data_IF_939314727782
#
_entry.id   IF_939314727782
#
_cell.length_a   1.000
_cell.length_b   1.000
_cell.length_c   1.000
_cell.angle_alpha   90.00
_cell.angle_beta   90.00
_cell.angle_gamma   90.00
#
_symmetry.space_group_name_H-M   'P 1'
#
loop_
_entity.id
_entity.type
_entity.pdbx_description
1 polymer ?
#
# COMPACT_ATOMS: atom_id res chain seq x y z
N UNK A 1 -11.63 -15.46 14.03
CA UNK A 1 -10.83 -15.55 15.11
C UNK A 1 -10.88 -15.11 16.61
N UNK A 2 -10.74 -15.49 17.39
CA UNK A 2 -10.26 -14.84 18.51
C UNK A 2 -8.55 -14.55 18.77
N UNK A 3 -8.54 -13.05 18.70
CA UNK A 3 -7.17 -12.27 18.97
C UNK A 3 -6.36 -13.25 19.84
N UNK A 4 -5.41 -14.04 19.92
CA UNK A 4 -4.66 -14.58 20.66
C UNK A 4 -3.16 -14.38 20.50
N UNK A 5 -3.06 -13.45 19.83
CA UNK A 5 -1.02 -13.39 19.40
C UNK A 5 -1.12 -13.29 18.07
N UNK A 6 0.14 -13.19 17.76
CA UNK A 6 0.36 -12.67 16.24
C UNK A 6 0.95 -14.07 15.66
N UNK A 7 0.67 -14.51 14.10
CA UNK A 7 1.52 -15.29 13.45
C UNK A 7 2.78 -14.78 12.53
N UNK A 8 4.12 -15.69 12.71
CA UNK A 8 5.43 -14.54 12.24
C UNK A 8 5.53 -15.19 10.79
N UNK A 9 5.94 -13.61 10.16
CA UNK A 9 6.16 -14.52 8.66
C UNK A 9 7.31 -13.50 8.69
N UNK A 10 7.53 -13.22 7.32
CA UNK A 10 8.94 -12.97 6.36
C UNK A 10 8.33 -12.15 5.02
N UNK A 11 9.47 -10.84 4.50
CA UNK A 11 8.89 -10.06 3.67
C UNK A 11 10.51 -9.53 3.20
N UNK A 12 10.42 -9.20 2.10
CA UNK A 12 11.13 -8.17 1.75
C UNK A 12 10.44 -7.26 0.94
N UNK A 13 10.72 -5.63 1.34
CA UNK A 13 10.24 -4.66 0.24
C UNK A 13 10.77 -3.71 0.16
N UNK A 14 10.56 -3.22 -1.22
CA UNK A 14 12.06 -2.07 -1.94
C UNK A 14 10.57 -1.00 -1.96
N UNK A 15 11.09 0.30 -1.53
CA UNK A 15 9.81 1.42 -2.09
C UNK A 15 11.14 2.74 -3.00
N UNK A 16 11.06 2.78 -3.89
CA UNK A 16 11.75 4.23 -4.35
C UNK A 16 11.19 5.56 -4.41
N UNK A 17 11.65 6.38 -3.60
CA UNK A 17 10.75 7.89 -3.67
C UNK A 17 11.76 8.51 -4.15
N UNK A 18 11.03 9.51 -4.82
CA UNK A 18 11.33 10.43 -5.88
C UNK A 18 10.48 12.14 -5.40
N UNK A 19 11.12 12.94 -5.55
CA UNK A 19 10.33 14.55 -5.90
C UNK A 19 9.52 13.78 -7.12
N UNK A 20 8.22 14.43 -6.88
CA UNK A 20 7.14 14.36 -7.70
C UNK A 20 7.45 14.56 -9.21
N UNK A 21 7.90 16.09 -9.39
CA UNK A 21 8.48 16.31 -10.45
C UNK A 21 9.37 15.36 -11.19
N UNK A 22 10.14 14.53 -10.76
CA UNK A 22 10.84 13.85 -11.79
C UNK A 22 10.59 12.51 -11.97
N UNK A 23 9.26 12.08 -11.19
CA UNK A 23 8.58 10.99 -11.04
C UNK A 23 7.72 10.32 -12.33
N UNK A 24 8.82 9.44 -13.04
CA UNK A 24 7.76 8.51 -14.52
C UNK A 24 6.42 8.00 -13.86
N UNK A 25 6.13 7.09 -12.75
CA UNK A 25 4.78 6.58 -12.69
C UNK A 25 4.73 7.00 -10.99
N UNK A 26 4.09 7.68 -10.18
CA UNK A 26 3.48 8.00 -9.14
C UNK A 26 1.85 6.70 -8.42
N UNK A 27 2.39 6.31 -7.81
CA UNK A 27 1.38 4.85 -6.88
C UNK A 27 0.58 6.09 -6.15
N UNK A 28 1.55 6.48 -5.29
CA UNK A 28 0.84 7.48 -4.52
C UNK A 28 1.78 8.91 -3.97
N UNK A 29 1.42 9.93 -3.24
CA UNK A 29 2.19 11.00 -2.68
C UNK A 29 1.98 10.66 -1.04
N UNK A 30 3.20 11.08 -0.75
CA UNK A 30 3.40 10.89 1.13
C UNK A 30 3.10 12.26 1.34
N UNK A 31 1.92 12.44 2.17
CA UNK A 31 1.57 13.70 2.75
C UNK A 31 1.85 14.44 3.79
N UNK A 32 2.10 13.44 4.77
CA UNK A 32 2.94 13.32 6.09
C UNK A 32 4.00 12.26 6.72
N UNK A 33 4.29 12.06 7.39
CA UNK A 33 4.69 10.63 8.31
C UNK A 33 5.60 11.20 8.96
N UNK A 34 4.97 10.74 10.40
CA UNK A 34 5.87 11.27 11.51
C UNK A 34 6.12 9.59 12.36
N UNK A 35 7.09 9.29 13.24
CA UNK A 35 7.22 8.21 13.89
C UNK A 35 7.93 8.97 15.40
N UNK A 36 7.19 8.31 16.75
CA UNK A 36 7.63 8.31 18.12
C UNK A 36 7.69 7.62 19.28
N UNK A 37 8.85 7.56 19.60
CA UNK A 37 8.80 6.66 20.93
C UNK A 37 8.38 7.71 22.17
N UNK A 38 6.84 6.33 22.37
CA UNK A 38 6.09 6.96 23.59
C UNK A 38 6.96 6.22 24.83
N UNK A 39 7.15 5.22 24.66
CA UNK A 39 7.85 4.15 26.24
C UNK A 39 8.43 4.46 27.15
N UNK A 40 9.20 4.12 28.08
CA UNK A 40 9.76 4.44 28.85
C UNK A 40 10.91 3.84 29.01
N UNK A 41 12.32 3.96 28.67
CA UNK A 41 13.45 3.59 28.41
C UNK A 41 13.89 2.36 29.39
N UNK A 42 12.87 2.82 30.99
CA UNK A 42 13.53 1.73 32.43
C UNK A 42 12.15 0.61 32.10
N UNK A 43 11.24 0.68 31.50
CA UNK A 43 10.32 -0.54 31.84
C UNK A 43 10.88 -1.22 30.26
N UNK A 44 11.36 -2.38 30.50
CA UNK A 44 12.34 -3.40 29.35
C UNK A 44 11.40 -4.23 28.37
N UNK A 45 9.89 -3.84 28.44
CA UNK A 45 8.86 -3.76 27.66
C UNK A 45 7.78 -2.93 27.80
N UNK A 46 7.22 -2.28 27.28
CA UNK A 46 6.29 -0.54 26.88
C UNK A 46 5.01 -1.73 26.62
N UNK A 47 3.94 -1.31 27.66
CA UNK A 47 2.68 -1.79 27.87
C UNK A 47 1.72 -0.61 26.80
N UNK A 48 0.89 -1.40 25.75
CA UNK A 48 0.12 -0.37 24.89
C UNK A 48 -0.88 1.13 25.44
N UNK A 49 0.31 1.66 25.65
CA UNK A 49 -0.64 3.31 25.87
C UNK A 49 -1.59 3.77 24.85
N UNK A 50 -2.79 3.97 25.23
CA UNK A 50 -3.49 4.96 24.22
C UNK A 50 -3.27 6.16 24.48
N UNK A 51 -3.03 6.79 25.96
CA UNK A 51 -2.92 8.08 25.74
C UNK A 51 -2.02 8.96 24.47
N UNK A 52 -0.35 8.22 25.01
CA UNK A 52 0.56 8.65 23.85
C UNK A 52 -0.19 8.61 22.83
N UNK A 53 -0.58 7.34 22.02
CA UNK A 53 -0.87 7.31 20.63
C UNK A 53 -1.68 8.31 20.24
N UNK A 54 -2.78 8.88 21.06
CA UNK A 54 -3.58 9.74 20.91
C UNK A 54 -3.06 10.76 20.55
N UNK A 55 -2.26 11.12 21.39
CA UNK A 55 -1.22 12.66 21.26
C UNK A 55 -0.44 12.51 20.11
N UNK A 56 0.24 11.57 19.86
CA UNK A 56 1.09 11.46 18.46
C UNK A 56 0.35 11.95 17.45
N UNK A 57 -0.94 11.24 17.46
CA UNK A 57 -2.10 11.34 16.19
C UNK A 57 -2.53 13.15 15.87
N UNK A 58 -2.59 13.26 17.39
CA UNK A 58 -3.58 14.97 17.26
C UNK A 58 -2.57 15.93 16.89
N UNK A 59 -0.80 15.55 17.35
CA UNK A 59 -0.14 16.26 16.96
C UNK A 59 0.45 16.33 15.16
N UNK A 60 0.12 15.25 14.71
CA UNK A 60 0.33 14.87 13.36
C UNK A 60 -0.44 15.10 12.35
N UNK A 61 -1.87 15.36 13.21
CA UNK A 61 -2.49 16.00 12.36
C UNK A 61 -2.80 17.40 11.91
N UNK A 62 -2.48 18.16 13.42
CA UNK A 62 -2.12 19.73 13.69
C UNK A 62 -1.07 19.97 12.72
N UNK A 63 -0.19 19.35 12.99
CA UNK A 63 1.53 19.65 12.03
C UNK A 63 1.09 19.63 10.67
N UNK A 64 0.47 18.76 10.13
CA UNK A 64 0.27 18.47 8.51
C UNK A 64 -0.76 19.31 7.94
N UNK A 65 -1.88 20.30 9.08
CA UNK A 65 -2.60 20.78 8.74
C UNK A 65 -4.27 20.19 8.15
N UNK A 66 -4.00 18.90 8.45
CA UNK A 66 -5.06 18.04 7.67
C UNK A 66 -6.40 17.44 8.55
N UNK A 67 -7.77 17.72 8.39
CA UNK A 67 -9.01 16.87 9.42
C UNK A 67 -8.46 15.91 9.19
N UNK A 68 -8.36 14.87 10.16
CA UNK A 68 -8.89 13.97 10.83
C UNK A 68 -9.72 13.07 9.63
N UNK A 69 -10.93 13.79 9.81
CA UNK A 69 -12.56 13.22 9.20
C UNK A 69 -12.40 13.10 8.01
N UNK A 70 -11.49 13.17 7.16
CA UNK A 70 -10.80 13.37 5.77
C UNK A 70 -10.43 11.67 5.15
N UNK A 71 -9.57 11.08 5.93
CA UNK A 71 -9.18 9.62 6.36
C UNK A 71 -10.18 9.17 5.49
N UNK A 72 -9.92 8.40 4.74
CA UNK A 72 -10.99 7.06 3.87
C UNK A 72 -11.04 5.74 4.29
N UNK A 73 -9.78 5.14 4.39
CA UNK A 73 -9.22 4.18 4.79
C UNK A 73 -7.73 4.29 5.61
N UNK A 74 -8.06 3.17 6.87
CA UNK A 74 -6.81 3.16 7.82
C UNK A 74 -6.53 1.65 7.70
N UNK A 75 -5.24 1.75 7.44
CA UNK A 75 -4.15 0.28 7.44
C UNK A 75 -3.58 0.23 8.51
N UNK A 76 -4.01 0.11 9.79
CA UNK A 76 -3.89 -0.56 11.33
C UNK A 76 -3.12 -1.36 11.41
N UNK A 77 -1.95 -1.38 12.83
CA UNK A 77 -0.96 -1.99 13.25
C UNK A 77 -1.86 -3.43 13.08
N UNK A 78 -2.60 -3.38 14.28
CA UNK A 78 -3.98 -4.93 13.96
C UNK A 78 -2.58 -6.06 14.61
N UNK A 79 -2.17 -5.37 15.43
CA UNK A 79 -1.14 -6.99 15.86
C UNK A 79 -1.83 -8.11 16.67
N UNK A 80 -3.07 -8.48 16.66
CA UNK A 80 -3.45 -9.34 17.04
C UNK A 80 -3.60 -9.67 18.76
N UNK A 81 -2.91 -8.64 19.41
CA UNK A 81 -2.75 -9.12 20.87
C UNK A 81 -3.60 -7.92 21.36
N UNK A 82 -4.92 -8.88 21.90
CA UNK A 82 -6.52 -7.70 22.32
C UNK A 82 -6.14 -6.07 23.31
N UNK A 83 -4.77 -6.14 23.97
CA UNK A 83 -4.67 -5.22 24.89
C UNK A 83 -4.00 -3.90 23.46
N UNK A 84 -3.20 -4.44 22.90
CA UNK A 84 -2.83 -3.63 22.06
C UNK A 84 -3.48 -2.99 20.81
N UNK A 85 -4.40 -3.78 20.47
CA UNK A 85 -5.17 -3.67 19.20
C UNK A 85 -6.64 -2.41 20.34
N UNK A 86 -6.68 -2.83 21.07
CA UNK A 86 -7.95 -2.24 21.95
C UNK A 86 -7.73 -0.83 22.10
N UNK A 87 -6.13 -0.54 22.42
CA UNK A 87 -4.84 0.74 22.80
C UNK A 87 -5.10 1.33 21.52
N UNK A 88 -4.63 1.04 20.17
CA UNK A 88 -4.47 1.59 19.00
C UNK A 88 -5.58 2.28 18.53
N UNK A 89 -7.12 1.08 18.50
CA UNK A 89 -8.36 1.73 17.83
C UNK A 89 -8.53 2.21 18.53
N UNK A 90 -8.66 2.41 20.48
CA UNK A 90 -9.29 3.69 20.57
C UNK A 90 -8.66 4.91 20.24
N UNK A 91 -7.11 4.71 20.48
CA UNK A 91 -6.23 6.16 20.03
C UNK A 91 -6.98 6.68 18.60
N UNK A 92 -6.93 5.86 17.61
CA UNK A 92 -7.54 5.95 16.59
C UNK A 92 -8.83 6.66 16.66
N UNK A 93 -10.19 6.09 17.39
CA UNK A 93 -11.12 6.69 17.29
C UNK A 93 -11.42 7.70 18.13
N UNK A 94 -10.50 8.42 19.12
CA UNK A 94 -10.32 9.27 19.80
C UNK A 94 -9.47 10.86 18.71
N UNK A 95 -9.29 10.21 17.24
CA UNK A 95 -8.61 11.30 16.69
C UNK A 95 -9.29 11.82 15.43
N UNK A 96 -9.70 10.62 14.99
CA UNK A 96 -10.13 10.05 13.12
C UNK A 96 -11.59 10.41 12.88
N UNK A 97 -12.12 9.97 14.38
CA UNK A 97 -13.87 9.89 14.51
C UNK A 97 -14.36 10.73 15.40
N UNK A 98 -14.05 11.75 15.48
CA UNK A 98 -14.61 13.02 16.25
C UNK A 98 -15.89 13.43 15.43
N UNK A 99 -15.43 14.34 14.51
CA UNK A 99 -16.54 14.74 13.24
C UNK A 99 -17.06 13.83 12.42
N UNK A 100 -16.39 12.79 12.33
CA UNK A 100 -16.12 11.56 11.07
C UNK A 100 -18.03 11.21 10.90
N UNK A 101 -18.45 11.78 9.71
CA UNK A 101 -19.60 11.31 9.38
C UNK A 101 -20.33 10.34 9.03
N UNK A 102 -18.94 9.60 8.08
CA UNK A 102 -19.27 7.73 7.65
C UNK A 102 -18.35 6.96 8.15
N UNK A 103 -18.79 6.12 8.50
CA UNK A 103 -17.15 4.70 9.27
C UNK A 103 -16.22 5.10 8.70
N UNK A 104 -15.20 5.17 9.89
CA UNK A 104 -13.91 5.16 8.99
C UNK A 104 -13.50 3.03 8.44
N UNK A 105 -13.13 3.09 7.41
CA UNK A 105 -12.90 1.91 6.53
C UNK A 105 -11.53 1.54 7.63
N UNK A 106 -11.40 0.21 7.87
CA UNK A 106 -10.18 0.03 8.48
C UNK A 106 -9.68 -1.50 8.47
N UNK A 107 -8.51 -2.41 7.98
CA UNK A 107 -8.11 -3.15 7.65
C UNK A 107 -6.48 -3.21 8.33
N UNK A 108 -5.84 -4.74 8.32
CA UNK A 108 -4.58 -5.00 8.51
C UNK A 108 -4.17 -6.56 8.33
N UNK A 109 -3.04 -6.00 6.98
CA UNK A 109 -2.63 -7.14 6.15
C UNK A 109 -2.03 -7.96 6.70
N UNK A 110 -1.60 -8.07 8.60
CA UNK A 110 -1.48 -8.86 9.02
C UNK A 110 -2.39 -10.42 9.53
N UNK A 111 -3.75 -10.02 9.39
CA UNK A 111 -4.70 -10.79 9.05
C UNK A 111 -4.29 -12.08 8.12
N UNK A 112 -3.79 -11.79 6.58
CA UNK A 112 -3.71 -12.45 5.65
C UNK A 112 -2.60 -12.56 5.43
N UNK A 113 -1.27 -12.48 6.01
CA UNK A 113 0.06 -12.85 5.67
C UNK A 113 1.06 -12.87 7.12
N UNK A 114 0.08 -12.68 7.91
CA UNK A 114 0.98 -12.73 9.04
C UNK A 114 1.69 -11.22 9.73
N UNK A 115 2.85 -11.39 10.48
CA UNK A 115 3.51 -10.44 10.89
C UNK A 115 4.89 -10.53 10.54
N UNK A 116 5.35 -9.26 9.50
CA UNK A 116 6.54 -9.65 8.94
C UNK A 116 7.93 -8.58 9.14
N UNK A 117 7.65 -8.62 10.88
CA UNK A 117 8.60 -8.22 11.81
C UNK A 117 9.49 -6.97 11.27
N UNK A 118 10.47 -6.72 11.03
CA UNK A 118 10.80 -5.17 10.27
C UNK A 118 10.41 -4.68 8.74
N UNK A 119 9.94 -5.60 8.50
CA UNK A 119 8.83 -4.72 7.07
C UNK A 119 7.35 -4.92 7.12
N UNK A 120 7.21 -5.11 8.32
CA UNK A 120 5.60 -4.96 8.81
C UNK A 120 4.69 -3.52 8.53
N UNK A 121 5.37 -2.90 9.00
CA UNK A 121 4.88 -0.96 8.01
C UNK A 121 4.83 -0.72 6.16
N UNK A 122 5.46 -1.19 5.93
CA UNK A 122 6.15 -1.23 4.41
C UNK A 122 5.22 -2.13 3.27
N UNK A 123 5.02 -3.43 4.25
CA UNK A 123 3.98 -4.52 3.50
C UNK A 123 2.47 -3.99 3.76
N UNK A 124 1.91 -3.36 4.88
CA UNK A 124 0.99 -2.34 5.18
C UNK A 124 0.84 -1.29 3.99
N UNK A 125 2.07 -0.23 3.89
CA UNK A 125 1.98 0.58 2.93
C UNK A 125 1.90 -0.30 1.49
N UNK A 126 2.45 -1.56 1.13
CA UNK A 126 2.25 -2.31 -0.33
C UNK A 126 0.71 -2.30 -0.76
N UNK A 127 0.34 -3.08 0.63
CA UNK A 127 -1.43 -3.39 0.32
C UNK A 127 -2.18 -1.92 0.11
N UNK A 128 -2.31 -1.08 0.90
CA UNK A 128 -2.71 0.28 0.73
C UNK A 128 -2.24 0.50 -0.76
N UNK A 129 -0.89 0.64 -1.52
CA UNK A 129 -0.92 0.85 -2.98
C UNK A 129 -1.53 -0.14 -3.89
N UNK A 130 -1.34 -1.16 -3.42
CA UNK A 130 -2.17 -2.21 -4.46
C UNK A 130 -3.61 -1.92 -4.05
N UNK A 131 -3.78 -1.60 -3.49
CA UNK A 131 -5.89 -1.18 -3.16
C UNK A 131 -6.12 0.22 -4.02
N UNK A 132 -5.44 0.94 -3.59
CA UNK A 132 -5.42 2.27 -4.43
C UNK A 132 -5.40 2.21 -5.99
N UNK A 133 -4.39 1.11 -6.76
CA UNK A 133 -4.10 1.10 -7.96
C UNK A 133 -5.41 -0.22 -8.22
N UNK A 134 -5.55 -0.81 -7.98
CA UNK A 134 -6.78 -1.63 -8.05
C UNK A 134 -8.33 -1.07 -7.85
N UNK A 135 -8.28 -0.27 -7.59
CA UNK A 135 -9.55 0.63 -6.87
C UNK A 135 -10.75 0.06 -6.13
N UNK A 136 -9.68 -0.98 -5.15
CA UNK A 136 -10.53 -2.19 -4.14
C UNK A 136 -9.75 -2.17 -3.05
N UNK A 137 -10.22 -2.42 -2.06
CA UNK A 137 -9.93 -2.69 -0.46
C UNK A 137 -9.89 -4.05 -0.25
N UNK A 138 -8.77 -4.83 -0.27
CA UNK A 138 -8.85 -6.56 0.04
C UNK A 138 -9.45 -7.15 1.00
N UNK A 139 -10.38 -8.20 1.54
CA UNK A 139 -10.95 -8.55 2.76
C UNK A 139 -9.94 -8.58 4.25
N UNK A 140 -10.21 -7.93 5.25
CA UNK A 140 -9.07 -8.68 6.48
C UNK A 140 -9.75 -10.30 6.48
N UNK A 141 -8.97 -11.09 7.06
CA UNK A 141 -9.55 -12.18 7.28
C UNK A 141 -9.54 -12.51 8.70
N UNK A 142 -10.36 -13.35 9.19
CA UNK A 142 -10.98 -14.04 10.29
C UNK A 142 -11.77 -12.33 11.28
N UNK A 143 -12.13 -12.10 10.81
CA UNK A 143 -13.16 -11.03 11.75
C UNK A 143 -14.40 -11.29 11.75
N UNK A 144 -14.92 -11.94 12.78
CA UNK A 144 -16.13 -12.45 13.12
C UNK A 144 -16.91 -11.46 14.29
N UNK A 145 -16.77 -11.02 15.30
CA UNK A 145 -17.19 -10.39 16.29
C UNK A 145 -16.31 -9.39 17.11
N UNK A 146 -16.95 -8.00 16.86
CA UNK A 146 -16.16 -6.82 17.79
C UNK A 146 -16.12 -6.87 19.19
N UNK A 147 -14.52 -6.66 19.46
CA UNK A 147 -14.18 -6.87 20.70
C UNK A 147 -14.99 -5.80 21.48
N UNK A 148 -15.19 -5.91 22.93
CA UNK A 148 -15.99 -4.92 23.60
C UNK A 148 -15.40 -3.96 24.56
N UNK A 149 -14.15 -4.25 24.21
CA UNK A 149 -13.18 -3.30 24.88
C UNK A 149 -12.91 -2.40 23.46
N UNK A 150 -13.46 -1.78 22.21
CA UNK A 150 -13.13 -1.01 21.62
C UNK A 150 -14.72 -0.67 21.15
N UNK A 151 -15.13 0.14 22.15
CA UNK A 151 -16.45 1.03 21.20
C UNK A 151 -16.99 1.53 20.06
N UNK A 152 -15.89 1.93 19.23
CA UNK A 152 -15.89 2.30 17.80
C UNK A 152 -16.71 0.90 17.20
N UNK A 153 -15.82 0.04 17.08
CA UNK A 153 -16.22 -1.04 16.25
C UNK A 153 -17.47 -1.68 16.74
N UNK A 154 -18.27 -1.56 17.93
CA UNK A 154 -18.96 -2.44 18.36
C UNK A 154 -20.74 -0.87 17.73
N UNK A 155 -19.99 0.26 17.60
CA UNK A 155 -20.98 0.94 17.27
C UNK A 155 -21.26 1.48 15.57
N UNK A 156 -19.93 0.75 15.10
CA UNK A 156 -19.95 1.00 13.36
C UNK A 156 -19.53 1.86 13.13
N UNK A 157 -18.63 3.14 14.06
CA UNK A 157 -17.75 3.63 13.51
C UNK A 157 -16.47 3.86 12.63
N UNK A 158 -16.29 2.66 13.28
CA UNK A 158 -14.90 1.82 12.32
C UNK A 158 -15.45 0.53 12.22
N UNK A 159 -15.31 0.78 10.86
CA UNK A 159 -16.05 -1.04 9.57
C UNK A 159 -14.69 -1.57 9.11
N UNK A 160 -14.84 -2.67 9.79
CA UNK A 160 -13.39 -3.32 9.50
C UNK A 160 -13.88 -4.10 7.82
N UNK A 161 -13.44 -3.89 6.95
CA UNK A 161 -13.43 -4.69 5.59
C UNK A 161 -13.69 -6.19 5.69
N UNK A 162 -14.67 -7.17 5.72
CA UNK A 162 -14.44 -8.10 5.72
C UNK A 162 -14.64 -8.68 4.31
N UNK A 163 -15.06 -7.71 3.34
CA UNK A 163 -15.40 -8.43 2.19
C UNK A 163 -14.57 -7.16 1.16
N UNK A 164 -14.57 -7.45 0.06
CA UNK A 164 -13.54 -7.16 -1.23
C UNK A 164 -14.68 -5.56 -1.05
N UNK A 165 -14.00 -4.22 -1.04
CA UNK A 165 -14.76 -2.95 -0.83
C UNK A 165 -14.36 -2.22 -1.86
N UNK A 166 -15.03 -1.18 -2.99
CA UNK A 166 -14.56 -0.26 -3.48
C UNK A 166 -13.59 0.66 -2.86
N UNK A 167 -12.44 1.02 -3.59
CA UNK A 167 -11.55 1.96 -3.14
C UNK A 167 -12.39 3.23 -2.58
N UNK A 168 -12.59 4.08 -1.59
CA UNK A 168 -13.47 5.21 -1.48
C UNK A 168 -12.75 6.58 -1.95
N UNK A 169 -11.39 6.42 -2.71
CA UNK A 169 -10.69 7.70 -2.88
C UNK A 169 -10.27 8.27 -2.06
N UNK A 170 -9.46 9.17 -1.77
CA UNK A 170 -9.39 10.48 -0.57
C UNK A 170 -7.66 9.61 -0.33
N UNK A 171 -7.93 10.16 0.75
CA UNK A 171 -6.46 9.66 1.88
C UNK A 171 -6.62 8.64 2.59
N UNK A 172 -5.23 8.12 2.68
CA UNK A 172 -4.86 6.70 3.18
C UNK A 172 -3.88 7.02 4.35
N UNK A 173 -4.59 6.47 5.43
CA UNK A 173 -3.44 6.16 6.88
C UNK A 173 -3.08 4.90 6.94
N UNK A 174 -1.70 4.68 6.98
CA UNK A 174 -0.69 3.47 7.38
C UNK A 174 -0.20 3.68 9.14
N UNK A 175 -1.16 2.51 9.66
CA UNK A 175 -0.03 2.30 11.52
C UNK A 175 1.07 1.91 11.74
N UNK A 176 2.11 2.38 12.24
CA UNK A 176 2.96 1.08 12.97
C UNK A 176 3.40 1.48 14.02
N UNK A 177 3.08 0.36 14.91
CA UNK A 177 3.48 -0.51 16.57
C UNK A 177 4.63 -0.95 16.69
N UNK A 178 5.49 -0.37 17.24
CA UNK A 178 6.70 -1.25 17.62
C UNK A 178 7.20 -1.76 18.82
N UNK A 179 6.97 -3.12 19.62
CA UNK A 179 7.13 -3.99 20.36
C UNK A 179 8.08 -2.89 21.71
N UNK A 180 8.79 -1.58 21.32
CA UNK A 180 9.52 -1.31 22.23
C UNK A 180 8.59 0.09 22.53
N UNK A 181 7.29 0.17 22.00
CA UNK A 181 6.79 1.60 22.38
C UNK A 181 7.45 2.84 21.06
N UNK A 182 7.42 2.24 19.75
CA UNK A 182 6.92 3.34 18.58
C UNK A 182 5.84 3.46 18.28
N UNK A 183 5.18 4.56 18.06
CA UNK A 183 4.40 4.29 17.25
C UNK A 183 4.46 5.48 15.69
N UNK A 184 4.69 5.21 14.75
CA UNK A 184 4.61 5.51 13.48
C UNK A 184 3.20 5.41 12.79
N UNK A 185 3.12 6.54 11.88
CA UNK A 185 1.85 7.29 11.42
C UNK A 185 2.44 7.71 10.21
N UNK A 186 1.78 7.54 9.02
CA UNK A 186 2.08 8.11 7.63
C UNK A 186 0.72 8.14 7.00
N UNK A 187 0.50 8.97 6.18
CA UNK A 187 -1.10 9.48 5.57
C UNK A 187 -0.16 9.74 4.13
N UNK A 188 -1.16 8.93 2.99
CA UNK A 188 -0.79 8.63 1.95
C UNK A 188 -2.26 9.50 0.87
N UNK A 189 -1.63 9.87 0.19
CA UNK A 189 -2.70 9.99 -1.14
C UNK A 189 -2.59 9.56 -2.54
N UNK A 190 -3.72 8.68 -2.65
CA UNK A 190 -3.83 8.50 -4.25
C UNK A 190 -3.09 8.48 -5.57
N UNK A 191 -2.92 8.54 -5.80
CA UNK A 191 -2.28 9.33 -7.66
C UNK A 191 -3.12 9.16 -8.53
N UNK A 192 -4.48 9.33 -8.72
CA UNK A 192 -5.36 8.64 -9.66
C UNK A 192 -5.60 9.34 -10.68
N UNK A 193 -4.38 8.39 -11.56
CA UNK A 193 -4.07 9.13 -12.87
C UNK A 193 -5.05 8.54 -13.84
N UNK A 194 -6.34 9.42 -14.24
CA UNK A 194 -6.79 8.53 -15.56
C UNK A 194 -6.05 8.87 -16.60
N UNK A 195 -5.92 7.49 -17.62
CA UNK A 195 -5.36 7.41 -18.37
C UNK A 195 -6.00 8.13 -19.72
N UNK A 196 -5.35 8.76 -20.12
CA UNK A 196 -5.82 9.22 -21.93
C UNK A 196 -6.55 7.84 -23.09
N UNK A 197 -7.82 7.88 -23.30
CA UNK A 197 -8.22 7.03 -24.22
C UNK A 197 -7.91 5.36 -23.30
N UNK A 198 -8.23 5.55 -22.25
CA UNK A 198 -7.80 4.33 -21.11
C UNK A 198 -6.33 3.60 -21.03
N UNK A 199 -5.37 4.70 -21.98
CA UNK A 199 -4.16 3.67 -21.89
C UNK A 199 -3.98 3.53 -23.81
N UNK A 200 -5.10 2.99 -24.17
CA UNK A 200 -5.00 2.75 -26.12
C UNK A 200 -4.34 4.12 -26.58
N UNK A 201 -4.00 3.51 -27.59
CA UNK A 201 -3.23 4.18 -28.88
C UNK A 201 -4.32 5.10 -29.36
N UNK A 202 -4.49 6.47 -30.17
CA UNK A 202 -5.79 6.69 -30.82
C UNK A 202 -4.91 6.37 -32.07
N UNK A 203 -4.43 5.75 -32.67
CA UNK A 203 -4.10 5.22 -34.23
C UNK A 203 -3.93 3.58 -33.98
N UNK A 204 -4.39 3.20 -34.89
CA UNK A 204 -4.05 1.23 -35.57
C UNK A 204 -2.65 1.16 -35.84
N UNK A 205 -1.28 2.07 -35.27
CA UNK A 205 -0.12 1.38 -35.78
C UNK A 205 0.05 0.59 -34.70
N UNK A 206 1.10 -0.55 -35.07
CA UNK A 206 1.52 -1.23 -34.10
C UNK A 206 2.69 -0.72 -33.30
N UNK A 207 2.74 -0.75 -31.82
CA UNK A 207 4.09 -0.27 -31.10
C UNK A 207 5.44 -1.54 -30.96
N UNK A 208 6.63 -0.75 -31.50
CA UNK A 208 7.78 -1.70 -31.33
C UNK A 208 8.18 -1.73 -29.82
N UNK A 209 8.06 -2.89 -29.43
CA UNK A 209 8.86 -2.99 -27.94
C UNK A 209 10.04 -3.60 -27.96
N UNK A 210 11.28 -3.00 -26.95
CA UNK A 210 12.45 -3.54 -27.09
C UNK A 210 12.76 -3.83 -25.36
N UNK A 211 13.09 -5.34 -25.17
CA UNK A 211 13.43 -5.33 -23.53
C UNK A 211 14.86 -6.33 -23.96
N UNK A 212 15.39 -6.07 -22.55
CA UNK A 212 16.09 -7.20 -22.52
C UNK A 212 16.52 -7.56 -21.23
N UNK A 213 17.01 -8.88 -21.03
CA UNK A 213 16.70 -9.51 -19.93
C UNK A 213 18.56 -10.49 -19.27
N UNK A 214 18.41 -10.86 -18.10
CA UNK A 214 18.98 -11.98 -17.87
C UNK A 214 19.29 -13.47 -18.61
N UNK A 215 18.02 -13.67 -18.89
CA UNK A 215 18.12 -15.14 -19.72
C UNK A 215 17.25 -15.09 -20.86
N UNK A 216 17.21 -16.13 -21.43
CA UNK A 216 15.99 -15.93 -22.42
C UNK A 216 15.04 -16.30 -22.32
N UNK A 217 14.92 -17.38 -21.38
CA UNK A 217 13.30 -17.66 -20.37
C UNK A 217 12.69 -17.03 -19.90
N UNK A 218 13.17 -15.71 -18.90
CA UNK A 218 12.77 -14.53 -18.36
C UNK A 218 12.63 -13.56 -19.54
N UNK A 219 12.87 -13.63 -19.95
CA UNK A 219 12.34 -12.50 -21.50
C UNK A 219 11.32 -12.86 -22.54
N UNK A 220 11.64 -14.43 -22.70
CA UNK A 220 10.31 -15.20 -23.14
C UNK A 220 8.58 -14.66 -22.68
N UNK A 221 9.26 -14.50 -21.32
CA UNK A 221 7.83 -14.87 -19.94
C UNK A 221 7.39 -13.36 -20.15
N UNK A 222 8.66 -12.17 -20.27
CA UNK A 222 8.16 -10.71 -19.95
C UNK A 222 7.44 -10.63 -21.33
N UNK A 223 7.85 -11.22 -22.78
CA UNK A 223 7.44 -10.77 -23.90
C UNK A 223 6.22 -11.53 -24.38
N UNK A 224 5.54 -12.88 -23.52
CA UNK A 224 4.30 -13.43 -23.51
C UNK A 224 3.35 -12.46 -23.00
N UNK A 225 3.49 -11.81 -21.70
CA UNK A 225 2.87 -11.11 -20.74
C UNK A 225 2.70 -9.88 -21.33
N UNK A 226 3.10 -9.23 -22.04
CA UNK A 226 3.36 -8.33 -22.68
C UNK A 226 2.01 -8.01 -24.42
N UNK A 227 2.11 -8.98 -25.00
CA UNK A 227 1.90 -9.75 -25.47
C UNK A 227 0.26 -10.45 -25.67
N UNK A 228 -0.05 -10.77 -24.43
CA UNK A 228 -0.97 -11.12 -23.85
C UNK A 228 -2.26 -9.73 -23.10
N UNK A 229 -1.53 -8.71 -23.30
CA UNK A 229 -2.23 -7.58 -22.82
C UNK A 229 -2.27 -6.48 -23.75
N UNK A 230 -3.51 -5.95 -23.88
CA UNK A 230 -4.25 -4.62 -24.45
C UNK A 230 -2.91 -3.77 -24.65
N UNK A 231 -2.29 -3.32 -25.48
CA UNK A 231 -1.55 -1.99 -26.04
C UNK A 231 -1.98 -0.97 -25.07
N UNK A 232 -0.82 -0.47 -23.88
CA UNK A 232 -0.85 0.74 -23.13
C UNK A 232 0.33 1.12 -23.22
N UNK A 233 0.00 2.28 -23.83
CA UNK A 233 0.88 3.72 -24.58
C UNK A 233 1.75 4.05 -23.50
N UNK A 234 1.52 4.32 -22.00
CA UNK A 234 2.15 4.51 -20.83
C UNK A 234 3.54 3.45 -20.65
N UNK A 235 3.04 2.47 -20.34
CA UNK A 235 3.94 1.03 -20.58
C UNK A 235 4.69 0.82 -21.46
N UNK A 236 4.08 1.32 -22.72
CA UNK A 236 5.22 0.85 -24.13
C UNK A 236 6.43 1.76 -23.85
N UNK A 237 5.74 3.10 -23.17
CA UNK A 237 7.14 4.58 -22.95
C UNK A 237 7.79 4.36 -21.41
N UNK A 238 7.52 3.71 -20.44
CA UNK A 238 8.15 3.59 -19.37
C UNK A 238 9.50 2.10 -20.02
N UNK A 239 8.88 1.09 -20.71
CA UNK A 239 9.65 0.16 -20.76
C UNK A 239 11.01 0.97 -21.90
N UNK A 240 10.42 1.38 -22.91
CA UNK A 240 11.42 2.22 -23.40
C UNK A 240 12.44 2.86 -22.74
N UNK A 241 11.86 3.74 -21.77
CA UNK A 241 12.70 4.69 -20.93
C UNK A 241 13.62 4.18 -20.33
N UNK A 242 12.86 2.91 -19.95
CA UNK A 242 14.22 1.43 -19.06
C UNK A 242 15.17 0.95 -19.61
N UNK A 243 14.77 0.57 -20.90
CA UNK A 243 16.15 0.26 -21.98
C UNK A 243 16.18 0.85 -22.89
N UNK A 244 16.22 2.19 -23.16
CA UNK A 244 17.02 3.13 -23.56
C UNK A 244 18.64 3.14 -23.41
N UNK A 245 19.21 2.58 -22.13
CA UNK A 245 20.35 2.69 -21.77
C UNK A 245 20.94 0.87 -21.76
N UNK A 246 22.03 1.03 -21.92
CA UNK A 246 22.53 -0.44 -21.41
C UNK A 246 22.87 -0.66 -20.26
N UNK A 247 21.57 -1.80 -19.62
CA UNK A 247 21.45 -2.83 -18.28
C UNK A 247 22.70 -3.88 -17.47
N UNK A 248 23.59 -3.69 -17.26
CA UNK A 248 24.57 -4.32 -16.66
C UNK A 248 24.44 -5.68 -16.53
N UNK A 249 24.42 -6.30 -16.90
CA UNK A 249 24.17 -7.96 -17.00
C UNK A 249 23.14 -8.94 -17.62
N UNK A 250 22.80 -7.72 -18.78
CA UNK A 250 21.41 -8.13 -19.37
C UNK A 250 21.89 -8.47 -20.98
N UNK A 251 22.03 -9.73 -21.00
CA UNK A 251 22.78 -10.49 -21.96
C UNK A 251 21.89 -10.68 -23.01
N UNK A 252 20.62 -10.73 -22.91
CA UNK A 252 19.58 -11.12 -23.69
C UNK A 252 19.09 -10.00 -24.28
N UNK A 253 18.64 -9.77 -25.46
CA UNK A 253 17.82 -8.64 -26.41
C UNK A 253 17.03 -9.06 -26.99
N UNK A 254 15.41 -8.73 -26.34
CA UNK A 254 14.24 -8.98 -27.57
C UNK A 254 13.34 -7.93 -27.92
N UNK A 255 12.79 -8.44 -28.90
CA UNK A 255 11.90 -7.16 -29.54
C UNK A 255 10.60 -8.34 -30.04
N UNK A 256 9.22 -7.19 -29.69
CA UNK A 256 7.71 -7.92 -30.06
C UNK A 256 7.37 -6.42 -31.07
N UNK A 257 6.39 -6.59 -31.41
CA UNK A 257 5.30 -5.60 -32.30
C UNK A 257 3.92 -5.96 -31.62
N UNK A 258 3.63 -4.97 -30.26
CA UNK A 258 2.45 -5.59 -29.79
C UNK A 258 1.39 -4.19 -30.82
N UNK A 259 -0.25 -5.18 -31.11
CA UNK A 259 -1.04 -4.10 -31.83
C UNK A 259 -0.99 -4.56 -33.47
N UNK A 260 -0.15 -5.58 -33.95
CA UNK A 260 -0.61 -5.73 -34.54
C UNK A 260 -0.84 -7.25 -35.05
N UNK A 261 -1.64 -7.71 -36.54
CA UNK A 261 -2.12 -9.19 -36.54
C UNK A 261 -1.25 -9.71 -36.75
N UNK A 262 -0.28 -9.70 -36.75
CA UNK A 262 0.96 -10.68 -36.81
C UNK A 262 2.09 -10.49 -36.00
N UNK A 263 2.21 -11.64 -34.98
CA UNK A 263 3.45 -11.57 -34.38
C UNK A 263 4.90 -11.72 -34.85
N UNK A 264 5.50 -10.79 -34.49
CA UNK A 264 6.98 -10.20 -34.92
C UNK A 264 8.17 -10.40 -33.80
N UNK A 265 8.28 -11.39 -33.50
CA UNK A 265 9.26 -11.17 -32.26
C UNK A 265 10.59 -12.48 -32.76
N UNK A 266 11.77 -11.77 -32.05
CA UNK A 266 13.00 -12.24 -32.04
C UNK A 266 13.72 -12.07 -30.86
N UNK A 267 14.75 -13.12 -30.37
CA UNK A 267 15.49 -12.19 -29.48
C UNK A 267 17.05 -13.03 -29.82
N UNK A 268 17.86 -11.59 -29.03
CA UNK A 268 19.47 -12.55 -29.78
C UNK A 268 20.18 -11.83 -28.51
N UNK A 269 21.45 -12.66 -28.16
CA UNK A 269 22.34 -12.47 -27.45
C UNK A 269 23.25 -11.34 -27.31
#
# INVERSE_FOLDING_TARGET
MYANGFVRSEALVVFFLQKAKNAKRIYASIVHSHAECYGDRKAGYIVPLEYPMTNILSNFYQQCGIDPSTVSYLEADGSGIKARDAAELNAISNVLLRDKQLPLLIGSIKSNLGHTSASAALVSVVKVLISMEAGKIPPNYSFNKPSQKIPALVKGKLKVVTEAEPWPGGLAAVNSVGLTGVFGHILLRSHSKEKVNSGLPEDDLPRLLVISGRTEEGLNDTLDKLESQPVDVECVRLLHDLYSSDIINFSYRGYTLIGSHDTYRDIKV
#
